data_IF_179827243774
#
_entry.id   IF_179827243774
#
_cell.length_a   1.000
_cell.length_b   1.000
_cell.length_c   1.000
_cell.angle_alpha   90.00
_cell.angle_beta   90.00
_cell.angle_gamma   90.00
#
_symmetry.space_group_name_H-M   'P 1'
#
loop_
_entity.id
_entity.type
_entity.pdbx_description
1 polymer ?
#
# COMPACT_ATOMS: atom_id res chain seq x y z
N UNK A 1 31.36 4.79 4.12
CA UNK A 1 29.95 5.94 3.97
C UNK A 1 29.97 6.29 2.63
N UNK A 2 29.21 5.43 1.42
CA UNK A 2 29.24 5.70 0.05
C UNK A 2 28.64 6.40 -0.29
N UNK A 3 28.64 8.13 -1.03
CA UNK A 3 27.39 8.56 -1.10
C UNK A 3 26.71 8.50 -3.02
N UNK A 4 26.12 7.54 -2.50
CA UNK A 4 25.32 6.75 -4.04
C UNK A 4 24.76 8.10 -4.21
N UNK A 5 25.71 8.81 -5.72
CA UNK A 5 25.06 9.66 -6.66
C UNK A 5 24.00 9.16 -7.02
N UNK A 6 22.90 10.33 -7.05
CA UNK A 6 21.79 10.16 -7.55
C UNK A 6 21.79 10.27 -9.04
N UNK A 7 21.77 8.92 -9.66
CA UNK A 7 21.73 8.73 -11.19
C UNK A 7 19.64 8.85 -11.33
N UNK A 8 19.05 9.87 -11.21
CA UNK A 8 17.48 10.08 -11.37
C UNK A 8 17.39 9.54 -13.02
N UNK A 9 17.59 8.58 -14.00
CA UNK A 9 16.86 8.71 -15.39
C UNK A 9 15.87 9.12 -15.29
N UNK A 10 14.59 9.94 -14.74
CA UNK A 10 13.29 9.99 -15.51
C UNK A 10 12.67 8.93 -16.55
N UNK A 11 12.14 8.46 -16.50
CA UNK A 11 11.34 7.42 -17.15
C UNK A 11 10.22 7.44 -17.81
N UNK A 12 9.53 7.39 -18.68
CA UNK A 12 7.92 7.56 -19.23
C UNK A 12 6.83 6.71 -18.15
N UNK A 13 7.27 6.13 -17.33
CA UNK A 13 6.75 5.46 -16.36
C UNK A 13 6.51 6.49 -15.51
N UNK A 14 7.68 7.13 -14.89
CA UNK A 14 7.78 8.40 -14.08
C UNK A 14 6.59 9.03 -14.22
N UNK A 15 5.97 9.74 -15.56
CA UNK A 15 5.40 10.73 -15.87
C UNK A 15 4.08 9.92 -15.63
N UNK A 16 3.51 8.49 -15.80
CA UNK A 16 2.70 8.02 -15.63
C UNK A 16 2.17 7.81 -13.98
N UNK A 17 3.50 7.99 -12.89
CA UNK A 17 3.27 7.81 -11.20
C UNK A 17 3.08 9.33 -10.97
N UNK A 18 3.56 9.82 -11.32
CA UNK A 18 3.57 11.24 -11.04
C UNK A 18 1.91 11.62 -11.23
N UNK A 19 1.34 11.33 -12.27
CA UNK A 19 -0.15 11.55 -13.07
C UNK A 19 -1.13 10.97 -11.69
N UNK A 20 -0.86 9.78 -11.92
CA UNK A 20 -1.75 8.82 -10.57
C UNK A 20 -1.39 9.28 -9.34
N UNK A 21 -0.34 9.48 -8.78
CA UNK A 21 -0.62 10.34 -7.42
C UNK A 21 -0.94 11.86 -7.42
N UNK A 22 -0.67 12.41 -8.89
CA UNK A 22 -1.41 13.83 -8.37
C UNK A 22 -3.18 13.27 -8.38
N UNK A 23 -3.79 12.57 -9.51
CA UNK A 23 -5.02 11.96 -9.20
C UNK A 23 -5.15 11.62 -7.75
N UNK A 24 -4.59 10.84 -7.21
CA UNK A 24 -4.58 9.79 -5.73
C UNK A 24 -5.19 10.66 -4.75
N UNK A 25 -4.26 12.05 -4.99
CA UNK A 25 -3.82 12.90 -3.98
C UNK A 25 -5.38 14.00 -3.91
N UNK A 26 -5.66 14.18 -5.15
CA UNK A 26 -6.81 14.93 -5.19
C UNK A 26 -8.49 13.90 -5.17
N UNK A 27 -8.52 12.26 -5.21
CA UNK A 27 -9.31 11.83 -4.82
C UNK A 27 -9.37 11.35 -3.14
N UNK A 28 -8.16 11.53 -2.66
CA UNK A 28 -7.84 11.24 -0.93
C UNK A 28 -8.34 13.13 -0.64
N UNK A 29 -8.29 13.92 -0.61
CA UNK A 29 -8.50 15.40 -0.68
C UNK A 29 -10.46 15.37 -0.72
N UNK A 30 -10.72 15.36 -1.61
CA UNK A 30 -12.41 14.93 -1.46
C UNK A 30 -12.99 14.04 -1.44
N UNK A 31 -12.41 13.08 -0.32
CA UNK A 31 -12.67 11.87 0.62
C UNK A 31 -12.54 12.44 1.76
N UNK A 32 -11.28 13.80 2.41
CA UNK A 32 -11.48 13.82 3.71
C UNK A 32 -12.42 15.32 3.62
N UNK A 33 -12.35 16.16 2.98
CA UNK A 33 -13.30 17.20 3.19
C UNK A 33 -14.86 16.69 2.84
N UNK A 34 -15.15 15.87 1.99
CA UNK A 34 -16.93 15.47 1.77
C UNK A 34 -17.55 14.84 2.96
N UNK A 35 -16.20 13.75 3.45
CA UNK A 35 -17.12 12.75 4.30
C UNK A 35 -16.39 12.69 5.73
N UNK A 36 -14.92 12.96 5.62
CA UNK A 36 -14.10 12.69 7.19
C UNK A 36 -14.16 14.10 8.01
N UNK A 37 -14.26 14.87 7.51
CA UNK A 37 -14.54 16.18 7.61
C UNK A 37 -15.69 16.81 8.13
N UNK A 38 -16.71 16.28 7.51
CA UNK A 38 -18.66 16.06 7.65
C UNK A 38 -18.75 15.18 8.96
N UNK A 39 -18.58 14.20 9.15
CA UNK A 39 -18.57 13.33 10.08
C UNK A 39 -17.76 13.46 11.12
N UNK A 40 -16.52 14.27 11.70
CA UNK A 40 -15.68 14.20 12.26
C UNK A 40 -15.55 13.08 12.89
N UNK A 41 -14.62 11.97 11.53
CA UNK A 41 -13.90 11.04 11.47
C UNK A 41 -12.87 11.02 12.04
N UNK A 42 -12.10 9.94 12.57
CA UNK A 42 -10.64 9.92 12.69
C UNK A 42 -10.05 8.61 11.55
N UNK A 43 -9.52 9.58 10.80
CA UNK A 43 -8.43 8.08 9.91
C UNK A 43 -7.60 7.55 10.57
N UNK A 44 -6.75 6.47 10.03
CA UNK A 44 -6.04 6.02 10.25
C UNK A 44 -4.42 6.40 10.14
N UNK A 45 -3.52 6.27 11.16
CA UNK A 45 -2.34 6.75 11.27
C UNK A 45 -1.74 8.05 11.83
N UNK A 46 -1.37 9.14 10.83
CA UNK A 46 -0.97 10.35 10.88
C UNK A 46 -2.48 11.01 10.76
N UNK A 47 -2.78 10.94 9.39
CA UNK A 47 -3.93 11.86 9.43
C UNK A 47 -5.33 11.66 10.62
N UNK A 48 -5.32 10.46 11.01
CA UNK A 48 -5.91 10.66 12.65
C UNK A 48 -5.44 11.31 13.76
N UNK A 49 -4.38 11.24 13.85
CA UNK A 49 -3.60 12.23 14.53
C UNK A 49 -3.81 13.91 14.56
N UNK A 50 -3.50 13.91 13.26
CA UNK A 50 -3.31 15.14 12.51
C UNK A 50 -4.92 15.72 12.87
N UNK A 51 -6.23 14.62 12.37
CA UNK A 51 -7.10 15.12 12.81
C UNK A 51 -7.84 15.64 14.33
N UNK A 52 -7.08 14.40 15.34
CA UNK A 52 -7.18 15.12 16.70
C UNK A 52 -6.76 16.27 16.83
N UNK A 53 -5.38 16.69 16.71
CA UNK A 53 -4.88 17.85 17.28
C UNK A 53 -5.62 18.83 16.82
N UNK A 54 -6.34 18.96 15.48
CA UNK A 54 -6.95 20.14 14.99
C UNK A 54 -7.91 20.18 15.93
N UNK A 55 -8.96 18.95 15.75
CA UNK A 55 -9.89 19.06 16.58
C UNK A 55 -10.05 19.77 18.12
N UNK A 56 -8.66 18.88 18.72
CA UNK A 56 -8.17 19.65 20.30
C UNK A 56 -7.95 20.90 20.00
N UNK A 57 -7.44 21.59 19.33
CA UNK A 57 -6.75 22.94 19.27
C UNK A 57 -8.09 24.03 19.11
N UNK A 58 -8.87 23.29 17.97
CA UNK A 58 -10.10 24.46 17.91
C UNK A 58 -10.85 24.91 18.86
N UNK A 59 -11.23 23.23 19.68
CA UNK A 59 -12.25 23.69 20.90
C UNK A 59 -11.30 24.13 22.02
N UNK A 60 -9.92 24.00 22.28
CA UNK A 60 -9.41 24.86 23.73
C UNK A 60 -8.58 25.92 23.90
N UNK A 61 -8.17 26.58 22.33
CA UNK A 61 -7.61 27.59 21.56
C UNK A 61 -8.06 28.44 21.14
N UNK A 62 -9.93 27.98 20.71
CA UNK A 62 -10.75 28.45 19.65
C UNK A 62 -9.72 28.42 17.76
N UNK A 63 -8.78 28.12 17.68
CA UNK A 63 -7.89 28.66 16.30
C UNK A 63 -8.34 27.33 15.46
N UNK A 64 -8.50 27.89 14.36
CA UNK A 64 -9.12 27.47 13.10
C UNK A 64 -7.61 26.65 12.30
N UNK A 65 -7.08 25.76 12.63
CA UNK A 65 -6.26 25.12 11.75
C UNK A 65 -6.21 24.37 10.71
N UNK A 66 -5.84 24.77 9.16
CA UNK A 66 -6.18 23.55 8.42
C UNK A 66 -5.75 22.33 8.68
N UNK A 67 -6.64 21.02 8.33
CA UNK A 67 -5.95 19.88 8.59
C UNK A 67 -4.89 19.33 7.90
N UNK A 68 -4.76 20.30 6.45
CA UNK A 68 -3.63 20.00 5.46
C UNK A 68 -2.28 20.58 6.07
N UNK A 69 -2.31 21.72 6.95
CA UNK A 69 -1.02 21.75 7.05
C UNK A 69 -0.55 21.13 8.33
N UNK A 70 -1.33 20.80 9.74
CA UNK A 70 -1.00 19.78 10.41
C UNK A 70 -0.39 18.04 9.90
N UNK A 71 -1.16 18.20 8.71
CA UNK A 71 -0.84 16.67 8.01
C UNK A 71 0.25 16.61 7.50
N UNK A 72 0.64 18.08 6.75
CA UNK A 72 1.87 18.26 5.86
C UNK A 72 3.14 18.06 6.70
N UNK A 73 3.13 19.14 7.64
CA UNK A 73 4.53 19.32 9.07
C UNK A 73 4.48 17.75 9.81
N UNK A 74 3.34 16.85 9.72
CA UNK A 74 3.87 15.80 11.08
C UNK A 74 4.45 14.78 9.70
N UNK A 75 4.33 14.81 8.53
CA UNK A 75 4.62 13.84 7.16
C UNK A 75 5.60 14.06 7.25
N UNK A 76 6.12 15.29 7.17
CA UNK A 76 7.54 15.87 6.83
C UNK A 76 8.38 15.79 7.53
N UNK A 77 8.24 16.06 9.20
CA UNK A 77 9.11 15.33 9.88
C UNK A 77 9.57 14.41 9.86
N UNK A 78 8.76 13.47 9.70
CA UNK A 78 8.83 11.66 9.67
C UNK A 78 10.02 11.32 8.16
N UNK A 79 9.54 12.71 7.01
CA UNK A 79 10.78 12.04 6.32
C UNK A 79 12.24 13.01 6.40
N UNK A 80 12.11 13.60 7.36
CA UNK A 80 13.74 13.82 7.68
C UNK A 80 14.29 12.70 8.01
N UNK A 81 13.90 11.91 9.01
CA UNK A 81 14.42 10.90 9.29
C UNK A 81 14.60 9.87 8.66
N UNK A 82 14.02 9.73 7.52
CA UNK A 82 14.07 8.39 7.12
C UNK A 82 14.53 8.25 5.43
N UNK A 83 14.75 9.64 5.36
CA UNK A 83 15.66 10.04 3.75
C UNK A 83 16.33 9.56 3.28
N UNK A 84 17.62 8.98 4.36
CA UNK A 84 18.62 8.00 3.95
C UNK A 84 17.96 6.48 4.38
N UNK A 85 17.36 5.85 4.68
CA UNK A 85 16.69 4.89 5.12
C UNK A 85 15.77 4.29 4.19
N UNK A 86 15.06 4.42 3.35
CA UNK A 86 14.43 3.93 2.39
C UNK A 86 14.66 4.87 0.94
N UNK A 87 14.29 3.86 -0.02
CA UNK A 87 14.44 4.36 -1.44
C UNK A 87 14.11 5.87 -2.11
N UNK A 88 14.97 6.25 -2.29
CA UNK A 88 15.01 8.22 -2.63
C UNK A 88 13.67 8.32 -3.36
N UNK A 89 13.54 7.80 -4.38
CA UNK A 89 12.64 8.08 -5.65
C UNK A 89 10.85 7.84 -4.75
N UNK A 90 10.91 6.20 -4.06
CA UNK A 90 9.66 6.26 -3.02
C UNK A 90 9.69 7.51 -2.35
N UNK A 91 10.72 8.06 -1.51
CA UNK A 91 10.56 9.20 -0.73
C UNK A 91 10.15 10.50 -1.39
N UNK A 92 10.15 10.17 -2.78
CA UNK A 92 10.36 11.76 -2.98
C UNK A 92 8.67 11.82 -4.07
N UNK A 93 8.58 10.40 -4.23
CA UNK A 93 6.83 10.44 -4.51
C UNK A 93 5.98 10.25 -3.70
N UNK A 94 5.96 10.03 -2.65
CA UNK A 94 5.14 10.27 -0.96
C UNK A 94 5.30 11.83 -1.03
N UNK A 95 6.42 12.49 -0.51
CA UNK A 95 6.64 13.71 -0.59
C UNK A 95 5.76 14.59 -1.64
N UNK A 96 5.36 13.92 -2.69
CA UNK A 96 4.68 14.73 -3.76
C UNK A 96 3.25 14.51 -3.45
N UNK A 97 2.98 13.14 -2.84
CA UNK A 97 1.39 12.90 -3.04
C UNK A 97 0.92 13.46 -1.51
N UNK A 98 1.64 13.65 -0.69
CA UNK A 98 1.33 14.55 0.43
C UNK A 98 1.00 15.77 0.63
N UNK A 99 1.80 16.08 -0.02
CA UNK A 99 2.20 18.06 -0.65
C UNK A 99 1.03 18.38 -1.22
N UNK A 100 0.57 17.23 -2.49
CA UNK A 100 -0.25 17.59 -3.05
C UNK A 100 -1.53 17.25 -2.35
N UNK A 101 -1.96 16.15 -1.61
CA UNK A 101 -3.25 15.61 -0.60
C UNK A 101 -3.68 16.86 0.04
N UNK A 102 -2.65 17.81 0.90
CA UNK A 102 -2.42 18.43 1.99
C UNK A 102 -3.01 20.11 1.07
N UNK A 103 -2.64 20.26 -0.44
CA UNK A 103 -2.81 21.64 -0.61
C UNK A 103 -4.20 21.55 -1.14
N UNK A 104 -4.80 20.13 -1.81
CA UNK A 104 -5.91 20.21 -1.90
C UNK A 104 -7.18 20.37 -0.95
N UNK A 105 -6.24 19.49 -0.13
CA UNK A 105 -7.35 20.05 1.20
C UNK A 105 -7.52 21.37 2.14
N UNK A 106 -6.98 21.90 1.62
CA UNK A 106 -6.65 23.38 2.31
C UNK A 106 -7.62 23.92 0.34
N UNK A 107 -7.14 24.09 -0.44
CA UNK A 107 -8.24 24.68 -1.85
C UNK A 107 -9.43 24.42 -2.25
N UNK A 108 -9.91 22.72 -2.09
CA UNK A 108 -10.84 22.31 -2.43
C UNK A 108 -11.77 22.24 -1.34
N UNK A 109 -12.82 23.28 -1.04
CA UNK A 109 -13.95 22.93 -0.87
C UNK A 109 -15.44 22.21 -1.78
N UNK A 110 -15.32 21.04 -1.13
CA UNK A 110 -16.35 19.90 -1.63
C UNK A 110 -17.64 20.15 -1.00
N UNK A 111 -19.18 20.24 -1.35
CA UNK A 111 -20.28 20.22 -0.42
C UNK A 111 -20.38 18.42 0.06
N UNK A 112 -21.36 18.59 1.11
CA UNK A 112 -21.34 17.62 1.95
C UNK A 112 -22.28 16.76 1.48
N UNK A 113 -22.05 15.15 0.98
CA UNK A 113 -22.73 14.52 0.15
C UNK A 113 -23.80 14.04 1.10
N UNK A 114 -23.49 13.74 2.35
CA UNK A 114 -24.31 12.93 3.31
C UNK A 114 -24.08 13.35 4.66
N UNK A 115 -25.41 13.11 5.19
CA UNK A 115 -24.75 13.03 6.55
C UNK A 115 -25.00 12.21 7.99
N UNK A 116 -25.67 10.90 6.62
CA UNK A 116 -25.58 9.71 7.68
C UNK A 116 -24.58 9.42 8.22
N UNK A 117 -23.77 8.78 9.52
CA UNK A 117 -22.69 9.10 10.16
C UNK A 117 -22.15 7.30 9.78
N UNK A 118 -23.04 6.06 9.09
CA UNK A 118 -22.73 5.15 8.09
C UNK A 118 -22.43 5.16 7.15
N UNK A 119 -22.94 6.24 6.41
CA UNK A 119 -22.73 6.26 4.92
C UNK A 119 -21.47 7.08 4.68
N UNK A 120 -21.28 8.24 5.54
CA UNK A 120 -19.62 8.65 5.55
C UNK A 120 -18.93 7.64 6.13
N UNK A 121 -18.89 6.78 6.89
CA UNK A 121 -17.88 5.99 7.23
C UNK A 121 -17.24 4.71 5.73
N UNK A 122 -18.21 4.28 5.83
CA UNK A 122 -18.34 3.88 4.77
C UNK A 122 -17.89 3.75 3.66
N UNK A 123 -18.73 5.18 3.03
CA UNK A 123 -18.36 5.67 1.27
C UNK A 123 -16.97 6.07 1.70
N UNK A 124 -17.00 7.54 2.86
CA UNK A 124 -15.39 7.79 2.82
C UNK A 124 -14.30 6.79 3.17
N UNK A 125 -14.45 5.82 3.93
CA UNK A 125 -13.68 4.60 3.87
C UNK A 125 -13.04 3.83 1.98
N UNK A 126 -14.50 3.77 2.22
CA UNK A 126 -14.04 3.20 0.10
C UNK A 126 -12.65 4.71 -0.65
N UNK A 127 -13.49 5.77 -0.26
CA UNK A 127 -12.79 6.55 -0.96
C UNK A 127 -11.21 6.57 -0.89
N UNK A 128 -11.07 6.44 0.50
CA UNK A 128 -10.03 7.02 1.24
C UNK A 128 -8.76 5.93 0.86
N UNK A 129 -9.55 4.71 1.14
CA UNK A 129 -8.91 3.32 0.66
C UNK A 129 -8.50 3.26 -0.92
N UNK A 130 -9.11 3.80 -1.75
CA UNK A 130 -9.16 3.66 -3.43
C UNK A 130 -8.02 4.90 -3.34
N UNK A 131 -7.92 5.54 -2.81
CA UNK A 131 -7.15 6.76 -3.01
C UNK A 131 -5.55 6.59 -2.88
N UNK A 132 -5.45 5.98 -1.28
CA UNK A 132 -4.06 5.72 -0.68
C UNK A 132 -3.97 3.68 -1.48
N UNK A 133 -4.85 3.41 -2.20
CA UNK A 133 -4.45 2.58 -2.77
C UNK A 133 -3.55 2.63 -4.55
N UNK A 134 -4.02 3.60 -5.10
CA UNK A 134 -3.93 4.49 -5.87
C UNK A 134 -2.13 4.95 -5.68
N UNK A 135 -1.96 5.42 -5.25
CA UNK A 135 -0.56 6.10 -4.48
C UNK A 135 0.59 5.13 -4.31
N UNK A 136 0.34 3.74 -3.74
CA UNK A 136 0.91 2.76 -3.63
C UNK A 136 1.21 1.60 -4.39
N UNK A 137 0.05 1.74 -5.79
CA UNK A 137 0.41 1.31 -6.70
C UNK A 137 1.46 2.21 -7.99
N UNK A 138 1.62 3.20 -7.34
CA UNK A 138 2.33 4.52 -8.15
C UNK A 138 3.72 4.37 -7.43
N UNK A 139 3.82 3.99 -6.56
CA UNK A 139 5.45 3.63 -5.84
C UNK A 139 5.27 4.60 -4.75
N UNK A 140 4.15 5.41 -4.41
CA UNK A 140 4.08 6.59 -3.40
C UNK A 140 3.16 5.56 -1.99
N UNK A 141 3.99 6.45 -0.58
CA UNK A 141 3.12 5.94 0.20
C UNK A 141 2.18 7.07 0.91
N UNK A 142 1.17 7.37 1.30
CA UNK A 142 0.07 8.24 2.23
C UNK A 142 0.87 8.59 3.41
N UNK A 143 2.04 8.63 3.26
CA UNK A 143 3.09 9.10 4.56
C UNK A 143 3.03 8.64 5.97
N UNK A 144 4.06 9.13 7.04
CA UNK A 144 3.44 9.07 8.21
C UNK A 144 4.08 7.66 8.53
N UNK A 145 2.83 6.94 9.05
CA UNK A 145 2.93 6.24 10.08
C UNK A 145 3.09 4.64 9.39
N UNK A 146 2.87 4.37 8.20
CA UNK A 146 3.58 3.86 6.93
C UNK A 146 4.95 3.92 6.58
N UNK A 147 5.49 4.88 6.60
CA UNK A 147 6.94 5.39 6.77
C UNK A 147 7.91 4.78 7.87
N UNK A 148 7.30 4.95 9.08
CA UNK A 148 7.51 4.17 10.33
C UNK A 148 7.36 2.53 10.18
N UNK A 149 6.59 2.43 9.78
CA UNK A 149 6.31 1.13 9.95
C UNK A 149 7.32 -0.04 9.01
N UNK A 150 7.76 0.56 7.72
CA UNK A 150 8.57 0.55 6.57
C UNK A 150 10.08 0.17 7.64
N UNK A 151 10.40 1.39 7.99
CA UNK A 151 12.15 1.44 8.54
C UNK A 151 11.88 0.00 10.00
N UNK A 152 10.82 0.97 10.68
CA UNK A 152 10.90 -0.65 11.94
C UNK A 152 10.90 -1.55 11.51
N UNK A 153 10.40 -2.51 10.50
CA UNK A 153 10.51 -3.44 9.92
C UNK A 153 11.30 -4.06 9.37
N UNK A 154 12.47 -3.13 8.94
CA UNK A 154 13.52 -3.26 8.26
C UNK A 154 14.13 -3.64 9.77
N UNK A 155 14.36 -2.99 10.46
CA UNK A 155 15.41 -2.69 11.72
C UNK A 155 15.44 -4.05 12.65
N UNK A 156 13.71 -4.26 12.84
CA UNK A 156 13.84 -5.19 13.78
C UNK A 156 13.26 -6.96 12.84
N UNK A 157 13.37 -6.92 11.82
CA UNK A 157 13.81 -7.86 10.97
C UNK A 157 11.98 -8.62 11.05
N UNK A 158 10.98 -8.25 11.87
CA UNK A 158 9.89 -8.67 11.78
C UNK A 158 8.60 -7.86 11.18
N UNK A 159 7.51 -7.74 11.25
CA UNK A 159 6.02 -7.27 10.75
C UNK A 159 5.51 -6.47 11.91
N UNK A 160 5.57 -5.24 12.10
CA UNK A 160 5.62 -3.89 12.65
C UNK A 160 3.96 -3.48 12.41
N UNK A 161 3.36 -3.87 11.85
CA UNK A 161 2.01 -3.64 11.45
C UNK A 161 0.97 -3.12 12.77
N UNK A 162 1.32 -4.79 13.96
CA UNK A 162 0.53 -4.69 15.09
C UNK A 162 0.64 -3.19 16.18
N UNK A 163 2.06 -3.05 16.12
CA UNK A 163 2.31 -1.28 16.58
C UNK A 163 1.59 -0.48 15.88
N UNK A 164 1.42 -0.30 14.39
CA UNK A 164 0.69 0.81 14.26
C UNK A 164 -1.17 0.27 14.41
N UNK A 165 -1.52 -0.51 14.43
CA UNK A 165 -2.55 -0.87 14.91
C UNK A 165 -2.63 -0.62 16.75
N UNK A 166 -2.00 -0.60 17.41
CA UNK A 166 -2.09 -0.43 18.67
C UNK A 166 -2.33 1.24 18.66
N UNK A 167 -1.17 1.41 18.03
CA UNK A 167 -1.41 3.27 17.91
C UNK A 167 -2.53 3.81 17.58
N UNK A 168 -3.03 3.68 16.47
CA UNK A 168 -4.33 3.57 15.96
C UNK A 168 -5.31 3.36 16.78
N UNK A 169 -5.75 2.84 17.76
CA UNK A 169 -6.17 2.22 18.81
C UNK A 169 -6.40 3.14 20.06
N UNK A 170 -5.17 3.44 20.36
CA UNK A 170 -5.08 4.39 21.38
C UNK A 170 -5.29 5.77 20.81
N UNK A 171 -5.23 6.13 19.46
CA UNK A 171 -5.86 7.76 19.20
C UNK A 171 -7.16 7.65 18.82
N UNK A 172 -7.52 6.41 18.90
CA UNK A 172 -8.99 6.47 18.95
C UNK A 172 -10.15 6.22 20.06
N UNK A 173 -9.34 5.54 21.37
CA UNK A 173 -9.58 5.81 22.30
C UNK A 173 -9.37 7.13 23.17
N UNK A 174 -8.45 7.68 22.44
CA UNK A 174 -8.32 9.34 22.83
C UNK A 174 -9.60 10.19 22.56
N UNK A 175 -9.67 9.87 21.25
CA UNK A 175 -10.72 10.87 20.16
C UNK A 175 -12.26 10.09 21.03
N UNK A 176 -12.47 9.04 21.35
CA UNK A 176 -13.53 8.84 22.04
C UNK A 176 -13.96 9.29 23.41
N UNK A 177 -12.89 9.60 24.56
CA UNK A 177 -13.19 10.48 25.60
C UNK A 177 -13.34 11.36 25.07
N UNK A 178 -12.34 12.51 23.92
CA UNK A 178 -12.58 13.95 24.04
C UNK A 178 -14.06 14.38 23.04
N UNK A 179 -14.57 13.44 22.33
CA UNK A 179 -15.36 13.95 21.14
C UNK A 179 -16.28 13.24 21.06
N UNK A 180 -16.56 11.97 22.15
CA UNK A 180 -17.95 11.09 21.90
C UNK A 180 -17.45 9.41 21.42
N UNK A 181 -17.91 8.65 21.96
CA UNK A 181 -17.60 7.38 21.15
C UNK A 181 -18.31 7.03 20.39
N UNK A 182 -19.62 7.53 20.13
CA UNK A 182 -19.87 6.95 18.40
C UNK A 182 -19.16 7.68 17.10
N UNK A 183 -18.25 9.16 17.52
CA UNK A 183 -17.30 9.18 16.32
C UNK A 183 -15.93 8.39 16.05
N UNK A 184 -16.01 7.46 17.30
CA UNK A 184 -14.86 6.85 17.29
C UNK A 184 -14.91 5.76 16.46
N UNK A 185 -16.09 4.53 17.20
CA UNK A 185 -16.63 3.69 16.84
C UNK A 185 -16.94 3.84 15.23
N UNK A 186 -17.62 5.14 14.49
CA UNK A 186 -17.39 5.19 12.97
C UNK A 186 -16.14 5.80 12.24
N UNK A 187 -15.34 5.87 13.39
CA UNK A 187 -14.27 5.83 12.43
C UNK A 187 -13.08 4.22 12.31
N UNK A 188 -13.68 3.52 13.45
CA UNK A 188 -13.23 1.97 13.27
C UNK A 188 -13.99 1.43 11.67
N UNK A 189 -14.95 1.55 11.65
CA UNK A 189 -15.49 1.31 9.98
C UNK A 189 -15.09 1.87 9.23
N UNK A 190 -14.94 3.28 9.35
CA UNK A 190 -14.15 4.27 8.28
C UNK A 190 -12.77 3.05 8.30
N UNK A 191 -11.84 3.32 8.84
CA UNK A 191 -10.31 2.57 9.00
C UNK A 191 -10.56 1.09 8.38
N UNK A 192 -11.06 0.32 8.65
CA UNK A 192 -11.82 -0.92 8.26
C UNK A 192 -11.81 -0.77 7.30
N UNK A 193 -12.84 -0.31 6.61
CA UNK A 193 -13.39 -0.46 4.57
C UNK A 193 -11.77 0.29 4.12
N UNK A 194 -11.70 1.25 4.45
CA UNK A 194 -10.79 1.77 4.00
C UNK A 194 -9.35 0.52 3.63
N UNK A 195 -9.12 -0.11 4.69
CA UNK A 195 -8.46 -1.35 5.25
C UNK A 195 -8.37 -2.28 4.16
N UNK A 196 -9.48 -2.70 3.54
CA UNK A 196 -9.82 -3.97 3.04
C UNK A 196 -9.91 -2.96 1.55
N UNK A 197 -10.03 -2.30 1.13
CA UNK A 197 -9.69 -1.52 -0.21
C UNK A 197 -8.51 -1.15 -0.45
N UNK A 198 -7.34 -0.75 0.14
CA UNK A 198 -6.16 -1.70 -0.04
C UNK A 198 -5.74 -2.69 -0.07
N UNK A 199 -5.94 -3.36 1.16
CA UNK A 199 -5.55 -4.88 0.83
C UNK A 199 -5.74 -5.34 -0.53
N UNK A 200 -6.80 -4.93 -1.05
CA UNK A 200 -7.17 -5.35 -2.40
C UNK A 200 -6.34 -4.82 -3.67
N UNK A 201 -6.31 -4.01 -3.39
CA UNK A 201 -5.50 -2.88 -4.54
C UNK A 201 -3.91 -3.46 -4.46
N UNK A 202 -3.28 -3.34 -3.28
CA UNK A 202 -2.01 -3.53 -3.25
C UNK A 202 -1.43 -4.80 -2.70
N UNK A 203 -1.35 -5.38 -4.06
CA UNK A 203 -1.07 -6.67 -4.05
C UNK A 203 0.52 -6.78 -4.09
N UNK A 204 1.17 -6.00 -4.14
CA UNK A 204 2.66 -5.84 -4.31
C UNK A 204 3.81 -6.80 -3.66
N UNK A 205 3.21 -7.06 -1.74
CA UNK A 205 4.21 -8.13 -1.29
C UNK A 205 3.31 -9.28 -1.20
N UNK A 206 2.65 -9.51 -1.93
CA UNK A 206 1.91 -10.65 -1.89
C UNK A 206 2.65 -11.78 -2.79
N UNK A 207 2.61 -13.03 -2.15
CA UNK A 207 3.58 -14.07 -3.17
C UNK A 207 2.53 -14.91 -3.44
N UNK A 208 3.01 -15.42 -4.45
CA UNK A 208 2.04 -16.49 -5.42
C UNK A 208 3.05 -17.75 -5.58
N UNK A 209 2.44 -19.00 -5.54
CA UNK A 209 2.95 -20.24 -5.79
C UNK A 209 2.56 -20.67 -6.89
N UNK A 210 3.30 -20.67 -8.20
CA UNK A 210 2.80 -21.08 -9.78
C UNK A 210 3.16 -22.59 -9.34
N UNK A 211 2.30 -23.42 -9.79
CA UNK A 211 2.55 -24.76 -9.82
C UNK A 211 1.96 -24.74 -11.36
N UNK A 212 3.13 -25.33 -12.39
CA UNK A 212 3.01 -25.58 -13.62
C UNK A 212 3.14 -27.48 -13.66
N UNK A 213 1.96 -28.01 -14.75
CA UNK A 213 2.52 -29.08 -15.23
C UNK A 213 2.97 -29.34 -16.27
N UNK A 214 3.81 -29.69 -16.89
CA UNK A 214 4.05 -29.15 -18.54
C UNK A 214 4.56 -30.55 -18.74
N UNK A 215 5.06 -31.22 -20.18
CA UNK A 215 6.18 -31.81 -20.82
C UNK A 215 7.60 -31.29 -21.13
N UNK A 216 7.29 -30.12 -20.93
CA UNK A 216 8.31 -29.37 -21.34
C UNK A 216 9.49 -28.23 -20.41
N UNK A 217 9.41 -29.01 -19.47
CA UNK A 217 9.85 -28.43 -18.06
C UNK A 217 11.19 -27.73 -18.40
N UNK A 218 11.93 -27.88 -19.48
CA UNK A 218 13.73 -27.62 -19.28
C UNK A 218 13.42 -26.05 -19.93
N UNK A 219 12.77 -25.67 -20.90
CA UNK A 219 12.09 -24.70 -21.98
C UNK A 219 12.05 -23.84 -20.79
N UNK A 220 10.65 -24.11 -20.10
CA UNK A 220 10.32 -23.21 -19.02
C UNK A 220 11.02 -22.51 -18.07
N UNK A 221 12.08 -23.34 -17.37
CA UNK A 221 12.89 -23.34 -16.32
C UNK A 221 14.16 -22.35 -17.23
N UNK A 222 14.50 -22.64 -18.24
CA UNK A 222 15.08 -21.10 -18.89
C UNK A 222 14.63 -19.98 -18.87
N UNK A 223 13.86 -20.21 -19.83
CA UNK A 223 12.58 -18.96 -20.15
C UNK A 223 12.13 -18.17 -18.59
N UNK A 224 11.66 -19.07 -17.37
CA UNK A 224 11.72 -18.24 -16.05
C UNK A 224 13.29 -17.82 -15.26
N UNK A 225 14.36 -18.26 -15.57
CA UNK A 225 15.31 -17.81 -15.16
C UNK A 225 15.98 -16.90 -15.89
N UNK A 226 15.99 -16.64 -17.43
CA UNK A 226 15.91 -15.53 -18.03
C UNK A 226 15.41 -14.17 -17.72
N UNK A 227 14.06 -14.54 -16.98
CA UNK A 227 13.10 -13.33 -16.66
C UNK A 227 13.14 -12.76 -15.08
N UNK A 228 13.25 -13.47 -14.27
CA UNK A 228 13.29 -13.83 -12.70
C UNK A 228 14.46 -14.36 -11.94
N UNK A 229 14.78 -13.68 -10.88
CA UNK A 229 15.68 -14.43 -9.67
C UNK A 229 14.95 -15.34 -9.08
N UNK A 230 14.21 -16.55 -9.73
CA UNK A 230 13.87 -17.30 -8.16
C UNK A 230 13.86 -18.80 -8.75
N UNK A 231 14.46 -19.37 -7.50
CA UNK A 231 14.40 -20.74 -7.68
C UNK A 231 12.93 -22.27 -8.48
N UNK A 232 13.37 -22.52 -8.67
CA UNK A 232 12.22 -23.65 -9.57
C UNK A 232 12.28 -25.08 -9.04
N UNK A 233 11.72 -25.70 -8.83
CA UNK A 233 11.31 -26.99 -7.83
C UNK A 233 10.60 -27.55 -8.82
N UNK A 234 11.40 -28.99 -9.91
CA UNK A 234 11.04 -29.92 -10.41
C UNK A 234 10.65 -31.02 -9.58
N UNK A 235 9.38 -31.56 -10.23
CA UNK A 235 8.67 -32.84 -9.57
C UNK A 235 8.40 -33.59 -10.79
N UNK A 236 8.62 -35.25 -10.40
CA UNK A 236 8.10 -36.05 -11.53
C UNK A 236 6.86 -36.36 -10.92
N UNK A 237 6.18 -36.51 -11.93
CA UNK A 237 4.37 -36.78 -11.82
C UNK A 237 3.81 -37.43 -12.43
N UNK A 238 2.90 -38.68 -12.66
CA UNK A 238 1.94 -39.09 -13.39
C UNK A 238 0.42 -38.68 -13.38
N UNK A 239 0.03 -38.61 -14.99
CA UNK A 239 -1.43 -38.25 -15.32
C UNK A 239 -2.18 -38.90 -14.71
N UNK A 240 -3.10 -39.10 -13.87
CA UNK A 240 -4.11 -40.28 -13.74
C UNK A 240 -4.52 -41.15 -14.60
N UNK A 241 -5.15 -40.50 -15.47
CA UNK A 241 -6.14 -40.68 -16.29
C UNK A 241 -5.58 -41.39 -17.85
N UNK A 242 -4.19 -40.57 -18.10
CA UNK A 242 -3.64 -40.88 -19.16
C UNK A 242 -2.20 -42.35 -19.19
N UNK A 243 -2.12 -42.51 -18.02
CA UNK A 243 -0.71 -42.86 -17.07
C UNK A 243 0.68 -42.19 -18.09
N UNK A 244 0.44 -41.17 -18.51
CA UNK A 244 2.06 -40.27 -18.81
C UNK A 244 2.80 -39.75 -17.96
N UNK A 245 3.82 -39.48 -17.91
CA UNK A 245 4.82 -39.18 -16.91
C UNK A 245 4.62 -37.56 -17.58
N UNK A 246 5.02 -36.57 -16.60
CA UNK A 246 4.83 -34.75 -16.81
C UNK A 246 5.86 -34.56 -15.66
N UNK A 247 6.04 -33.00 -15.79
CA UNK A 247 6.66 -32.62 -14.70
C UNK A 247 6.06 -31.79 -14.16
N UNK A 248 5.74 -31.57 -12.66
CA UNK A 248 5.58 -30.47 -12.25
C UNK A 248 6.74 -29.39 -12.15
N UNK A 249 6.80 -28.10 -11.94
CA UNK A 249 7.19 -27.24 -11.34
C UNK A 249 6.41 -26.02 -10.59
N UNK A 250 7.14 -25.85 -9.09
CA UNK A 250 6.97 -25.71 -8.46
C UNK A 250 8.08 -24.15 -7.96
N UNK A 251 6.96 -23.16 -8.82
CA UNK A 251 7.70 -21.39 -8.72
C UNK A 251 7.11 -20.43 -7.77
N UNK A 252 7.82 -20.15 -6.81
CA UNK A 252 7.38 -18.95 -6.02
C UNK A 252 7.63 -17.96 -6.17
N UNK A 253 6.55 -16.41 -6.57
CA UNK A 253 7.35 -15.26 -6.85
C UNK A 253 6.45 -14.56 -6.47
N UNK A 254 6.31 -13.30 -6.44
CA UNK A 254 5.75 -11.52 -6.37
C UNK A 254 5.02 -11.56 -7.30
N UNK A 255 3.57 -11.40 -6.97
CA UNK A 255 2.50 -11.26 -7.57
C UNK A 255 2.82 -9.95 -8.84
N UNK A 256 3.67 -8.79 -8.20
CA UNK A 256 3.70 -8.13 -9.54
C UNK A 256 5.24 -8.61 -10.60
N UNK A 257 5.62 -9.42 -10.33
CA UNK A 257 6.45 -10.64 -11.65
C UNK A 257 5.64 -11.76 -12.34
N UNK A 258 4.37 -11.66 -11.99
CA UNK A 258 3.53 -12.89 -11.80
C UNK A 258 3.30 -12.93 -13.39
N UNK A 259 2.53 -11.74 -14.05
CA UNK A 259 2.29 -11.29 -15.27
C UNK A 259 3.60 -11.80 -16.25
N UNK A 260 4.39 -11.39 -16.15
CA UNK A 260 5.48 -11.89 -16.88
C UNK A 260 6.39 -13.14 -16.90
N UNK A 261 6.19 -14.15 -15.44
CA UNK A 261 6.13 -15.20 -15.07
C UNK A 261 5.17 -15.95 -16.07
N UNK A 262 4.34 -15.82 -16.06
CA UNK A 262 2.89 -16.47 -16.84
C UNK A 262 3.21 -16.42 -18.30
N UNK A 263 3.57 -15.04 -18.79
CA UNK A 263 3.95 -14.37 -20.24
C UNK A 263 5.07 -15.49 -20.99
N UNK A 264 6.25 -15.60 -20.09
CA UNK A 264 7.40 -16.72 -20.42
C UNK A 264 6.90 -18.13 -20.82
N UNK A 265 6.19 -18.40 -19.61
CA UNK A 265 5.19 -19.89 -19.45
C UNK A 265 4.82 -20.16 -20.43
N UNK A 266 3.92 -19.34 -20.81
CA UNK A 266 3.13 -19.50 -22.28
C UNK A 266 3.96 -19.37 -23.71
N UNK A 267 4.88 -18.94 -23.73
CA UNK A 267 5.21 -18.32 -24.92
C UNK A 267 6.47 -20.04 -24.88
N UNK A 268 6.95 -20.77 -24.05
CA UNK A 268 7.75 -21.92 -23.89
C UNK A 268 7.13 -23.11 -23.92
N UNK A 269 5.53 -22.76 -23.51
CA UNK A 269 4.39 -23.82 -23.74
C UNK A 269 3.43 -23.73 -23.54
N UNK A 270 2.41 -23.98 -24.73
CA UNK A 270 0.85 -23.09 -24.94
C UNK A 270 0.26 -24.22 -24.36
N UNK A 271 0.81 -24.75 -24.15
CA UNK A 271 -0.20 -25.96 -23.56
C UNK A 271 0.50 -26.37 -21.66
N UNK A 272 0.66 -25.66 -21.32
CA UNK A 272 1.06 -25.86 -19.66
C UNK A 272 -0.06 -25.57 -18.76
N UNK A 273 -0.17 -26.41 -18.01
CA UNK A 273 -1.53 -26.24 -16.99
C UNK A 273 -0.52 -25.66 -15.69
N UNK A 274 -1.27 -24.48 -15.19
CA UNK A 274 -0.90 -23.57 -14.25
C UNK A 274 -1.88 -23.57 -13.04
N UNK A 275 -1.45 -23.47 -12.30
CA UNK A 275 -2.31 -23.47 -10.56
C UNK A 275 -1.75 -22.39 -10.46
N UNK A 276 -2.50 -21.30 -9.38
CA UNK A 276 -1.97 -20.54 -8.56
C UNK A 276 -2.29 -20.56 -7.13
N UNK A 277 -1.53 -20.54 -6.08
CA UNK A 277 -1.75 -20.45 -4.87
C UNK A 277 -1.01 -19.63 -4.49
N UNK A 278 -1.85 -18.88 -3.51
CA UNK A 278 -1.39 -17.83 -2.04
C UNK A 278 -0.43 -18.19 -1.42
N UNK A 279 0.51 -17.17 -1.01
CA UNK A 279 1.26 -18.15 0.03
C UNK A 279 1.26 -16.68 1.06
N UNK A 280 1.25 -17.79 2.45
CA UNK A 280 1.09 -16.52 3.68
C UNK A 280 2.42 -16.35 4.03
N UNK A 281 3.27 -16.84 4.23
CA UNK A 281 4.64 -16.88 4.68
C UNK A 281 6.02 -17.64 4.09
N UNK A 282 6.92 -17.41 3.75
CA UNK A 282 8.29 -17.70 3.08
C UNK A 282 9.39 -18.08 4.57
N UNK A 283 10.27 -19.06 4.50
CA UNK A 283 11.20 -18.60 5.83
C UNK A 283 12.38 -19.57 4.85
N UNK A 284 13.47 -18.57 4.54
CA UNK A 284 14.43 -19.07 4.10
C UNK A 284 14.94 -17.99 2.79
N UNK A 285 15.41 -18.93 1.91
CA UNK A 285 16.35 -17.76 0.97
C UNK A 285 15.16 -17.24 0.17
N UNK A 286 14.73 -16.12 0.00
CA UNK A 286 14.08 -15.57 -1.17
C UNK A 286 14.20 -14.01 -1.35
N UNK A 287 14.76 -14.15 -2.53
CA UNK A 287 15.07 -12.42 -3.48
C UNK A 287 13.67 -11.83 -3.68
N UNK A 288 13.67 -10.64 -2.71
CA UNK A 288 12.58 -9.86 -2.88
C UNK A 288 13.21 -8.35 -3.53
N UNK A 289 12.83 -8.35 -4.60
CA UNK A 289 13.16 -6.75 -5.51
C UNK A 289 13.70 -5.86 -4.61
N UNK A 290 14.48 -4.88 -4.14
CA UNK A 290 13.85 -4.01 -3.45
C UNK A 290 13.15 -2.40 -4.42
N UNK A 291 12.34 -1.75 -3.09
CA UNK A 291 12.06 -0.61 -3.81
C UNK A 291 13.27 0.33 -4.26
N UNK A 292 13.09 0.31 -5.58
CA UNK A 292 14.05 1.56 -6.08
C UNK A 292 13.14 2.64 -6.28
#
# INVERSE_FOLDING_TARGET
>A
MSIHKLNMTFTKKDIQYILTIALSALVYAVGIESFVSSGNLFPGGFAGISRLVVMLVERHLGLAIPFGVISWVMNFTVVLFIWNRIGHKFVLYSILWFSLSSLFSIVINVPIVTQDMLLIAVFGGLINGFAIGLALRSNASSGGTDFIAIDLSVRLKRPTWNYLLGLNAFVLVLAGLAFGWDKALYSIIFQYVSTQVVNTMHQRYKITRVQVITDHADKICEAVFSTVRHGITKIDVEGAFKHQPHTMLLITVNNYQLPEVISCIRKADEHAFMTFNAVEKIIGNYYQKPLE
#
